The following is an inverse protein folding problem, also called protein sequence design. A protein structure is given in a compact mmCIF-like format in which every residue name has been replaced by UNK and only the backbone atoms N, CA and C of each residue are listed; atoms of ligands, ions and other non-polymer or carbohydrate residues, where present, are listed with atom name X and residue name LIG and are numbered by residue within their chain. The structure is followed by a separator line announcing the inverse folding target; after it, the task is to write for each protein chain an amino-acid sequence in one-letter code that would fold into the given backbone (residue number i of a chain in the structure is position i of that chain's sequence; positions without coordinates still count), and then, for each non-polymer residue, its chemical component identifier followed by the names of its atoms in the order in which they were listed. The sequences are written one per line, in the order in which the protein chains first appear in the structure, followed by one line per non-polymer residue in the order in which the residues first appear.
data_IF_973266054066
#
_entry.id   IF_973266054066
#
_cell.length_a   1.000
_cell.length_b   1.000
_cell.length_c   1.000
_cell.angle_alpha   90.00
_cell.angle_beta   90.00
_cell.angle_gamma   90.00
#
_symmetry.space_group_name_H-M   'P 1'
#
loop_
_entity.id
_entity.type
_entity.pdbx_description
1 polymer ?
#
# COMPACT_ATOMS: atom_id res chain seq x y z
N UNK A 1 -15.53 -8.76 -11.29
CA UNK A 1 -15.06 -8.74 -10.12
C UNK A 1 -14.40 -10.31 -10.14
N UNK A 2 -13.03 -10.20 -9.79
CA UNK A 2 -12.00 -11.68 -9.78
C UNK A 2 -12.48 -12.41 -8.96
N UNK A 3 -12.69 -13.71 -9.60
CA UNK A 3 -12.99 -15.29 -8.91
C UNK A 3 -12.07 -16.01 -8.52
N UNK A 4 -11.83 -17.21 -7.79
CA UNK A 4 -10.97 -17.71 -7.19
C UNK A 4 -10.37 -18.57 -8.19
N UNK A 5 -10.60 -18.96 -9.62
CA UNK A 5 -10.55 -19.84 -10.51
C UNK A 5 -9.70 -18.48 -10.95
N UNK A 6 -9.73 -17.18 -11.62
CA UNK A 6 -8.87 -16.00 -12.31
C UNK A 6 -7.86 -16.25 -11.05
N UNK A 7 -7.60 -16.08 -10.03
CA UNK A 7 -6.64 -15.93 -9.43
C UNK A 7 -5.49 -17.51 -9.24
N UNK A 8 -6.54 -18.66 -9.16
CA UNK A 8 -5.69 -19.77 -9.60
C UNK A 8 -4.98 -19.67 -10.71
N UNK A 9 -5.49 -19.34 -12.07
CA UNK A 9 -5.04 -18.92 -13.08
C UNK A 9 -3.99 -18.24 -13.09
N UNK A 10 -3.99 -16.81 -12.46
CA UNK A 10 -2.99 -16.04 -12.66
C UNK A 10 -2.12 -16.35 -11.35
N UNK A 11 -1.75 -17.05 -10.50
CA UNK A 11 -0.80 -17.76 -10.03
C UNK A 11 -0.06 -18.89 -10.75
N UNK A 12 -0.64 -19.63 -11.37
CA UNK A 12 -0.29 -20.49 -11.94
C UNK A 12 0.68 -19.76 -13.40
N UNK A 13 0.56 -18.81 -13.65
CA UNK A 13 1.36 -18.21 -14.88
C UNK A 13 2.28 -17.67 -14.64
N UNK A 14 3.38 -17.54 -15.13
CA UNK A 14 4.55 -17.23 -14.75
C UNK A 14 5.16 -15.94 -15.07
N UNK A 15 4.19 -14.99 -15.90
CA UNK A 15 4.13 -13.74 -16.23
C UNK A 15 3.38 -12.84 -15.00
N UNK A 16 2.72 -13.15 -14.33
CA UNK A 16 2.05 -12.61 -13.34
C UNK A 16 2.70 -12.55 -11.95
N UNK A 17 2.79 -11.68 -11.23
CA UNK A 17 3.46 -11.47 -9.86
C UNK A 17 2.03 -11.00 -9.28
N UNK A 18 1.79 -11.43 -8.01
CA UNK A 18 1.24 -10.70 -6.89
C UNK A 18 1.66 -9.22 -6.06
N UNK A 19 0.80 -8.57 -6.04
CA UNK A 19 1.10 -6.80 -5.92
C UNK A 19 0.15 -6.51 -4.89
N UNK A 20 -0.07 -5.56 -4.35
CA UNK A 20 -0.98 -4.63 -3.71
C UNK A 20 -0.64 -5.33 -1.67
N UNK A 21 -1.76 -5.27 -0.86
CA UNK A 21 -1.35 -6.13 0.53
C UNK A 21 -0.99 -7.54 0.65
N UNK A 22 -1.35 -8.28 -0.49
CA UNK A 22 -0.55 -9.95 -0.54
C UNK A 22 0.54 -9.65 -0.33
N UNK A 23 1.66 -8.73 -1.54
CA UNK A 23 3.00 -8.48 -1.07
C UNK A 23 3.63 -8.35 -0.20
N UNK A 24 3.03 -7.40 1.02
CA UNK A 24 3.51 -7.22 1.83
C UNK A 24 4.32 -7.97 3.08
N UNK A 25 4.48 -9.23 2.90
CA UNK A 25 4.67 -10.50 3.78
C UNK A 25 6.35 -10.72 3.05
N UNK A 26 6.26 -10.41 1.78
CA UNK A 26 7.81 -10.22 1.83
C UNK A 26 9.21 -9.30 2.35
N UNK A 27 8.71 -8.20 2.87
CA UNK A 27 8.80 -7.00 3.71
C UNK A 27 8.46 -7.53 5.02
N UNK A 28 8.22 -8.62 5.84
CA UNK A 28 8.26 -9.06 6.98
C UNK A 28 6.88 -8.84 7.76
N UNK A 29 5.86 -7.53 6.56
CA UNK A 29 4.86 -7.18 7.28
C UNK A 29 3.53 -8.20 6.68
N UNK A 30 3.22 -9.43 7.79
CA UNK A 30 2.13 -10.07 7.35
C UNK A 30 0.76 -9.59 7.82
N UNK A 31 0.37 -9.55 6.86
CA UNK A 31 -1.38 -9.69 7.29
C UNK A 31 -2.16 -10.24 7.16
N UNK A 32 -3.56 -10.85 7.99
CA UNK A 32 -4.95 -11.46 7.41
C UNK A 32 -5.63 -10.64 6.86
N UNK A 33 -5.51 -11.47 5.32
CA UNK A 33 -6.25 -11.02 4.06
C UNK A 33 -7.82 -11.54 4.52
N UNK A 34 -8.05 -12.26 5.42
CA UNK A 34 -9.55 -12.59 5.59
C UNK A 34 -10.25 -12.76 3.91
N UNK A 35 -9.37 -13.24 2.53
CA UNK A 35 -10.19 -13.44 2.03
C UNK A 35 -10.50 -12.48 0.61
N UNK A 36 -9.71 -11.09 0.50
CA UNK A 36 -9.49 -10.57 0.01
C UNK A 36 -8.87 -10.79 -1.50
N UNK A 37 -8.71 -10.63 -2.48
CA UNK A 37 -8.55 -11.54 -3.70
C UNK A 37 -7.19 -10.29 -3.56
N UNK A 38 -6.06 -11.05 -3.84
CA UNK A 38 -4.63 -10.91 -4.49
C UNK A 38 -4.84 -10.21 -5.99
N UNK A 39 -4.13 -8.92 -5.78
CA UNK A 39 -3.99 -8.29 -6.99
C UNK A 39 -2.76 -8.63 -7.76
N UNK A 40 -3.12 -8.73 -9.24
CA UNK A 40 -1.98 -9.45 -9.73
C UNK A 40 -1.31 -8.37 -10.87
N UNK A 41 0.09 -8.16 -11.08
CA UNK A 41 0.55 -7.53 -12.51
C UNK A 41 1.25 -8.07 -12.83
N UNK A 42 1.32 -8.11 -14.59
CA UNK A 42 2.66 -8.34 -14.78
C UNK A 42 3.57 -7.42 -15.53
N UNK A 43 4.81 -7.35 -14.68
CA UNK A 43 6.04 -6.55 -15.27
C UNK A 43 7.23 -7.50 -15.71
N UNK A 44 7.70 -7.24 -16.67
CA UNK A 44 8.85 -7.96 -16.95
C UNK A 44 10.18 -7.41 -16.22
N UNK A 45 10.00 -6.14 -15.24
CA UNK A 45 10.96 -5.94 -14.03
C UNK A 45 10.82 -6.23 -12.70
N UNK A 46 11.22 -5.81 -11.96
CA UNK A 46 11.13 -6.67 -10.57
C UNK A 46 9.95 -5.08 -9.94
N UNK A 47 9.35 -5.78 -9.23
CA UNK A 47 8.39 -5.33 -8.15
C UNK A 47 8.73 -3.91 -7.32
N UNK A 48 8.95 -2.79 -7.81
CA UNK A 48 9.38 -1.93 -6.71
C UNK A 48 8.43 -1.78 -5.78
N UNK A 49 8.57 -1.51 -4.18
CA UNK A 49 7.97 -1.12 -2.95
C UNK A 49 7.16 0.01 -3.34
N UNK A 50 7.15 0.95 -3.97
CA UNK A 50 6.70 2.42 -4.32
C UNK A 50 5.47 1.74 -5.15
N UNK A 51 5.61 1.24 -6.11
CA UNK A 51 4.14 0.60 -7.31
C UNK A 51 3.40 -0.39 -6.16
N UNK A 52 3.94 -1.48 -5.25
CA UNK A 52 3.17 -2.24 -3.95
C UNK A 52 2.15 -1.42 -3.32
N UNK A 53 3.10 0.22 -3.04
CA UNK A 53 1.81 1.38 -2.49
C UNK A 53 0.82 2.04 -2.93
N UNK A 54 1.26 1.83 -4.44
CA UNK A 54 -0.02 2.29 -5.35
C UNK A 54 -0.63 1.66 -5.92
N UNK A 55 -0.60 0.07 -6.23
CA UNK A 55 -1.59 -0.84 -6.48
C UNK A 55 -2.50 -1.07 -5.05
N UNK A 56 -1.80 -1.14 -3.89
CA UNK A 56 -2.74 -1.07 -2.51
C UNK A 56 -3.43 -0.57 -2.60
N UNK A 57 -3.40 1.39 -3.11
CA UNK A 57 -4.43 2.41 -2.84
C UNK A 57 -5.51 2.69 -4.11
N UNK A 58 -5.14 1.81 -5.09
CA UNK A 58 -5.72 2.07 -5.96
C UNK A 58 -7.14 1.03 -5.65
N UNK A 59 -7.27 -0.02 -5.21
CA UNK A 59 -8.22 -0.63 -4.54
C UNK A 59 -9.32 -0.33 -4.04
N UNK A 60 -8.81 0.76 -2.70
CA UNK A 60 -9.40 1.36 -1.92
C UNK A 60 -8.01 2.46 -1.18
N UNK A 61 -8.62 3.57 -0.66
CA UNK A 61 -8.04 4.28 0.09
C UNK A 61 -9.27 4.17 1.63
N UNK A 62 -9.27 3.54 1.95
CA UNK A 62 -9.88 3.19 3.32
C UNK A 62 -8.59 3.39 4.33
N UNK A 63 -8.99 3.56 5.80
CA UNK A 63 -8.32 3.40 6.70
C UNK A 63 -7.17 2.67 6.86
N UNK A 64 -7.23 1.45 6.75
CA UNK A 64 -6.93 -0.35 6.38
C UNK A 64 -5.71 -0.06 5.70
N UNK A 65 -5.97 0.42 4.12
CA UNK A 65 -4.72 0.18 3.54
C UNK A 65 -3.54 1.62 3.61
N UNK A 66 -4.84 2.83 3.96
CA UNK A 66 -3.54 3.86 4.31
C UNK A 66 -2.78 3.49 5.03
N UNK A 67 -3.12 3.41 6.09
CA UNK A 67 -2.02 2.82 7.48
C UNK A 67 -1.20 1.90 6.74
N UNK A 68 -1.58 0.59 6.57
CA UNK A 68 -0.30 -0.24 5.77
C UNK A 68 0.50 0.37 4.61
N UNK A 69 0.17 0.90 3.68
CA UNK A 69 0.73 1.72 2.89
C UNK A 69 1.90 2.96 3.71
N UNK A 70 1.21 3.46 4.53
CA UNK A 70 2.30 4.05 5.41
C UNK A 70 3.51 3.50 6.14
N UNK A 71 2.78 2.19 6.47
CA UNK A 71 3.91 1.38 7.23
C UNK A 71 5.13 0.70 6.38
N UNK A 72 4.50 0.37 4.90
CA UNK A 72 5.52 0.03 4.34
C UNK A 72 6.53 1.31 3.43
N UNK A 73 6.01 2.46 3.39
CA UNK A 73 7.08 3.67 3.03
C UNK A 73 7.78 3.57 4.13
N UNK A 74 7.16 3.79 5.39
CA UNK A 74 8.50 3.91 6.58
C UNK A 74 9.51 2.62 6.60
N UNK A 75 8.92 1.44 6.33
CA UNK A 75 9.71 0.56 6.14
C UNK A 75 11.05 0.31 5.32
N UNK A 76 10.59 0.80 4.04
CA UNK A 76 11.67 0.91 3.02
C UNK A 76 12.00 1.87 2.36
N UNK A 77 12.00 2.98 3.79
CA UNK A 77 12.68 4.32 3.56
C UNK A 77 11.82 4.96 2.07
N UNK A 78 10.71 4.82 2.08
CA UNK A 78 10.89 4.97 0.34
C UNK A 78 10.32 6.35 0.61
N UNK A 79 11.07 7.62 -0.32
CA UNK A 79 11.05 9.02 -0.35
C UNK A 79 9.97 9.69 -1.30
N UNK A 80 9.66 10.62 -0.63
CA UNK A 80 8.35 11.20 -1.33
C UNK A 80 8.05 11.54 -3.17
N UNK A 81 9.34 12.04 -3.36
CA UNK A 81 9.81 11.87 -4.67
C UNK A 81 9.26 10.57 -5.68
N UNK A 82 9.89 9.82 -5.42
CA UNK A 82 9.98 8.75 -6.33
C UNK A 82 8.72 7.96 -5.97
N UNK A 83 7.82 8.32 -4.55
CA UNK A 83 6.40 7.50 -4.35
C UNK A 83 4.97 8.19 -5.54
N UNK A 84 5.74 9.67 -5.51
CA UNK A 84 4.65 10.77 -5.79
C UNK A 84 4.86 10.13 -7.92
N UNK A 85 6.07 10.61 -8.11
CA UNK A 85 6.28 10.24 -9.55
C UNK A 85 6.06 8.60 -10.02
N UNK A 86 6.29 7.59 -9.01
CA UNK A 86 5.01 6.05 -9.49
C UNK A 86 3.59 6.42 -9.59
N UNK A 87 3.30 7.16 -8.33
CA UNK A 87 1.90 7.42 -8.09
C UNK A 87 1.70 8.27 -9.58
N UNK A 88 1.85 8.96 -10.36
CA UNK A 88 1.47 9.65 -11.26
C UNK A 88 0.52 8.80 -12.29
N UNK A 89 1.85 7.39 -12.50
CA UNK A 89 0.96 6.62 -13.55
C UNK A 89 -0.55 5.85 -13.49
N UNK A 90 -1.02 6.43 -11.76
CA UNK A 90 -2.45 5.57 -11.00
C UNK A 90 -3.38 6.58 -11.08
N UNK A 91 -2.74 7.84 -11.26
CA UNK A 91 -3.53 9.17 -10.87
C UNK A 91 -3.66 9.42 -9.29
N UNK A 92 -2.84 9.18 -8.38
CA UNK A 92 -2.82 8.45 -7.29
C UNK A 92 -2.23 9.79 -6.39
N UNK A 93 -1.18 10.95 -7.08
CA UNK A 93 -0.45 11.62 -6.77
C UNK A 93 -0.93 12.18 -5.67
N UNK A 94 -2.44 12.94 -5.65
CA UNK A 94 -2.94 13.77 -4.29
C UNK A 94 -3.33 12.91 -3.28
N UNK A 95 -3.29 11.96 -3.41
CA UNK A 95 -3.84 10.66 -2.40
C UNK A 95 -1.80 10.37 -1.75
N UNK A 96 -1.26 9.82 -2.22
CA UNK A 96 0.25 9.62 -2.00
C UNK A 96 0.66 10.99 -1.14
N UNK A 97 0.80 12.51 -1.92
CA UNK A 97 0.92 13.55 -1.24
C UNK A 97 0.32 13.38 0.26
N UNK A 98 -0.86 13.46 0.38
CA UNK A 98 -1.87 13.56 1.80
C UNK A 98 -1.12 12.24 2.88
N UNK A 99 -0.57 11.13 2.67
CA UNK A 99 0.16 10.39 3.43
C UNK A 99 1.69 11.00 3.99
N UNK A 100 1.93 11.57 3.37
CA UNK A 100 3.06 11.98 4.15
C UNK A 100 3.29 13.04 5.10
N UNK A 101 2.00 13.54 5.09
CA UNK A 101 1.87 14.83 6.30
C UNK A 101 1.93 13.75 7.67
N UNK A 102 0.99 12.92 7.91
CA UNK A 102 1.03 12.32 9.00
C UNK A 102 2.52 11.42 9.28
N UNK A 103 3.48 11.36 8.02
CA UNK A 103 4.85 10.64 8.32
C UNK A 103 5.92 11.40 8.82
N UNK A 104 5.77 12.87 8.79
CA UNK A 104 6.06 14.24 8.81
C UNK A 104 5.38 14.37 9.96
N UNK A 105 4.87 13.94 11.12
CA UNK A 105 4.20 14.35 12.24
C UNK A 105 3.04 15.16 12.08
N UNK A 106 2.62 15.62 10.97
CA UNK A 106 1.29 15.81 10.81
C UNK A 106 -0.19 15.26 10.66
N UNK A 107 -0.80 14.93 11.76
CA UNK A 107 -1.73 14.09 12.01
C UNK A 107 -2.70 15.32 12.16
N UNK A 108 -3.28 16.20 11.68
CA UNK A 108 -4.04 17.29 11.21
C UNK A 108 -5.15 16.17 10.15
N UNK A 109 -6.78 16.53 10.53
CA UNK A 109 -7.11 16.03 9.57
C UNK A 109 -8.50 16.81 8.81
N UNK A 110 -7.50 17.46 7.75
CA UNK A 110 -8.83 18.41 6.95
C UNK A 110 -9.76 17.30 6.32
N UNK A 111 -10.90 17.71 6.65
CA UNK A 111 -12.10 16.93 5.85
C UNK A 111 -12.06 16.31 4.39
N UNK A 112 -11.18 17.94 3.99
CA UNK A 112 -10.91 17.70 2.04
C UNK A 112 -10.02 17.19 1.87
N UNK A 113 -9.96 15.82 2.65
CA UNK A 113 -8.55 14.64 2.11
C UNK A 113 -9.72 13.68 1.08
N UNK A 114 -8.41 13.23 0.34
CA UNK A 114 -8.82 12.12 -0.77
C UNK A 114 -8.82 11.02 -0.08
N UNK A 115 -8.19 10.56 0.93
CA UNK A 115 -8.36 9.83 1.79
C UNK A 115 -8.40 9.75 3.25
N UNK A 116 -8.72 8.75 4.12
CA UNK A 116 -9.07 8.42 5.64
C UNK A 116 -7.43 8.41 6.36
N UNK A 117 -7.02 9.62 6.60
CA UNK A 117 -6.00 8.88 7.54
C UNK A 117 -5.78 8.52 9.01
N UNK A 118 -5.17 7.48 9.45
CA UNK A 118 -5.74 7.05 10.78
C UNK A 118 -4.91 7.76 12.16
N UNK A 119 -5.91 7.63 13.14
CA UNK A 119 -5.04 8.54 14.22
C UNK A 119 -3.28 8.27 14.46
N UNK A 120 -3.27 8.99 14.90
CA UNK A 120 -1.74 8.88 15.40
C UNK A 120 -1.56 7.78 16.40
N UNK A 121 -2.78 7.43 17.64
CA UNK A 121 -2.12 6.82 18.59
C UNK A 121 -2.51 5.04 17.90
N UNK A 122 -3.52 5.09 16.48
CA UNK A 122 -3.72 3.83 16.22
C UNK A 122 -2.94 3.17 15.32
N UNK A 123 -2.30 4.09 14.67
CA UNK A 123 -0.59 4.34 13.34
C UNK A 123 0.55 4.08 14.52
N UNK A 124 0.68 4.58 15.68
CA UNK A 124 1.66 4.42 16.59
C UNK A 124 1.76 2.97 16.66
N UNK A 125 0.83 2.49 17.69
CA UNK A 125 0.54 0.79 17.64
C UNK A 125 0.81 0.12 16.69
N UNK A 126 0.45 0.36 15.89
CA UNK A 126 0.49 -0.14 14.14
C UNK A 126 2.17 -0.42 14.11
N UNK A 127 2.48 0.51 13.73
CA UNK A 127 4.43 0.88 13.97
C UNK A 127 4.94 -0.21 15.13
N UNK A 128 4.52 -0.16 16.01
CA UNK A 128 5.13 -1.34 17.29
C UNK A 128 4.76 -2.10 17.44
N UNK A 129 3.21 -3.05 16.67
CA UNK A 129 2.76 -4.03 16.54
C UNK A 129 3.91 -5.10 15.13
N UNK A 130 4.52 -4.23 14.22
CA UNK A 130 5.16 -4.96 13.12
C UNK A 130 6.75 -4.38 13.18
N UNK A 131 7.22 -3.70 14.88
CA UNK A 131 8.59 -3.20 14.58
C UNK A 131 9.21 -2.23 14.07
N UNK A 132 8.44 -1.72 13.04
CA UNK A 132 8.77 0.06 12.30
C UNK A 132 8.96 0.86 13.52
N UNK A 133 10.60 1.50 13.17
CA UNK A 133 11.02 2.32 13.33
C UNK A 133 10.88 3.88 13.20
#
# INVERSE_FOLDING_TARGET
MQTGEDTDALQAAPDWKMTGLGRFAVYGLQFFLAGEPPFWYAPDEELPPAEVVCHTLLLDSGSRRVSYSMLLIEAEDIDQETLVETAQWYDLEPTVKALYRPLQGDFDRPDDLPVILPKKDEYMALKEQYGVA
#
